data_IF_121275975194
#
_entry.id   IF_121275975194
#
_cell.length_a   1.000
_cell.length_b   1.000
_cell.length_c   1.000
_cell.angle_alpha   90.00
_cell.angle_beta   90.00
_cell.angle_gamma   90.00
#
_symmetry.space_group_name_H-M   'P 1'
#
loop_
_entity.id
_entity.type
_entity.pdbx_description
1 polymer ?
#
# COMPACT_ATOMS: atom_id res chain seq x y z
N UNK A 1 1.68 6.73 -38.60
CA UNK A 1 1.36 4.91 -38.30
C UNK A 1 0.26 4.87 -38.88
N UNK A 2 -0.75 5.98 -38.61
CA UNK A 2 -2.13 6.03 -40.11
C UNK A 2 -2.25 6.75 -40.59
N UNK A 3 -1.42 8.15 -40.77
CA UNK A 3 -2.03 9.03 -41.76
C UNK A 3 -1.18 8.98 -42.68
N UNK A 4 0.33 7.82 -42.98
CA UNK A 4 0.92 7.33 -44.05
C UNK A 4 -0.29 6.67 -45.31
N UNK A 5 -1.77 6.43 -44.81
CA UNK A 5 -2.05 5.67 -45.83
C UNK A 5 -3.12 6.67 -46.64
N UNK A 6 -3.94 7.19 -46.18
CA UNK A 6 -4.24 8.81 -46.14
C UNK A 6 -6.29 7.78 -46.13
N UNK A 7 -6.38 6.78 -45.73
CA UNK A 7 -7.89 6.59 -45.77
C UNK A 7 -8.35 6.65 -44.29
N UNK A 8 -9.33 7.20 -44.67
CA UNK A 8 -10.58 7.72 -43.44
C UNK A 8 -11.04 6.35 -42.68
N UNK A 9 -10.06 6.05 -41.58
CA UNK A 9 -11.09 4.49 -41.19
C UNK A 9 -11.97 4.80 -39.85
N UNK A 10 -13.15 3.98 -39.40
CA UNK A 10 -13.62 4.07 -38.59
C UNK A 10 -13.26 3.60 -36.95
N UNK A 11 -13.23 4.40 -35.69
CA UNK A 11 -12.42 3.87 -34.50
C UNK A 11 -13.37 2.13 -34.06
N UNK A 12 -14.48 2.12 -34.88
CA UNK A 12 -14.70 0.75 -34.50
C UNK A 12 -14.26 -0.21 -35.57
N UNK A 13 -13.72 0.11 -36.54
CA UNK A 13 -12.61 -0.62 -37.23
C UNK A 13 -11.22 -0.73 -36.85
N UNK A 14 -10.54 0.29 -36.08
CA UNK A 14 -9.90 -0.12 -35.45
C UNK A 14 -9.62 -0.86 -33.74
N UNK A 15 -10.65 -0.87 -33.38
CA UNK A 15 -11.02 -1.64 -32.19
C UNK A 15 -11.08 -2.85 -32.75
N UNK A 16 -12.02 -3.68 -33.90
CA UNK A 16 -12.28 -4.93 -33.92
C UNK A 16 -10.96 -4.98 -34.12
N UNK A 17 -9.83 -4.70 -35.47
CA UNK A 17 -8.68 -5.16 -35.52
C UNK A 17 -7.70 -5.99 -33.89
N UNK A 18 -7.76 -4.75 -33.90
CA UNK A 18 -6.93 -4.42 -32.24
C UNK A 18 -7.12 -5.78 -31.50
N UNK A 19 -8.96 -6.21 -31.03
CA UNK A 19 -9.51 -7.20 -29.77
C UNK A 19 -9.09 -8.58 -31.47
N UNK A 20 -9.41 -8.29 -32.72
CA UNK A 20 -8.48 -9.92 -33.53
C UNK A 20 -7.48 -10.28 -33.33
N UNK A 21 -6.56 -9.36 -32.87
CA UNK A 21 -5.13 -9.46 -32.41
C UNK A 21 -4.67 -9.43 -31.23
N UNK A 22 -5.96 -9.91 -30.34
CA UNK A 22 -5.74 -9.74 -28.79
C UNK A 22 -5.20 -8.65 -27.88
N UNK A 23 -5.07 -7.56 -28.65
CA UNK A 23 -4.43 -6.38 -27.97
C UNK A 23 -5.74 -5.94 -27.36
N UNK A 24 -5.79 -5.80 -26.28
CA UNK A 24 -6.62 -5.48 -24.90
C UNK A 24 -5.89 -4.38 -24.33
N UNK A 25 -6.84 -3.14 -24.32
CA UNK A 25 -6.29 -2.34 -23.47
C UNK A 25 -6.03 -2.51 -21.96
N UNK A 26 -5.14 -1.66 -21.80
CA UNK A 26 -4.54 -2.26 -20.54
C UNK A 26 -4.48 -0.62 -19.52
N UNK A 27 -4.73 -0.69 -18.19
CA UNK A 27 -4.45 0.87 -17.85
C UNK A 27 -2.86 0.47 -17.15
N UNK A 28 -1.93 0.68 -16.86
CA UNK A 28 -0.81 1.03 -16.17
C UNK A 28 -0.88 0.92 -14.83
N UNK A 29 -0.60 0.29 -13.81
CA UNK A 29 -0.27 0.21 -12.44
C UNK A 29 -0.02 1.37 -11.93
N UNK A 30 -0.90 2.03 -11.02
CA UNK A 30 -0.34 3.59 -10.45
C UNK A 30 0.43 3.36 -9.58
N UNK A 31 2.09 3.44 -9.66
CA UNK A 31 3.04 3.11 -9.13
C UNK A 31 3.92 3.88 -8.33
N UNK A 32 3.97 4.27 -6.90
CA UNK A 32 4.54 5.46 -6.81
C UNK A 32 5.93 6.38 -6.66
N UNK A 33 6.31 7.26 -7.45
CA UNK A 33 7.32 7.63 -8.20
C UNK A 33 8.33 7.51 -7.21
N UNK A 34 9.69 7.45 -7.03
CA UNK A 34 10.77 6.47 -6.07
C UNK A 34 11.99 7.28 -6.88
N UNK A 35 12.54 8.37 -5.75
CA UNK A 35 14.30 8.51 -6.42
C UNK A 35 14.82 7.74 -5.93
N UNK A 36 15.98 7.81 -7.37
CA UNK A 36 16.99 6.42 -6.94
C UNK A 36 17.73 5.85 -5.86
N UNK A 37 17.88 6.81 -5.11
CA UNK A 37 18.51 6.32 -3.72
C UNK A 37 17.69 5.56 -2.82
N UNK A 38 16.02 5.47 -3.07
CA UNK A 38 14.86 4.51 -2.07
C UNK A 38 15.16 3.26 -2.88
N UNK A 39 15.31 3.81 -4.06
CA UNK A 39 15.31 2.47 -5.25
C UNK A 39 16.57 2.01 -4.60
N UNK A 40 17.41 1.70 -4.50
CA UNK A 40 18.86 1.42 -4.21
C UNK A 40 18.58 0.87 -2.91
N UNK A 41 18.44 1.56 -1.91
CA UNK A 41 17.95 1.32 -0.44
C UNK A 41 16.91 -0.22 -0.18
N UNK A 42 15.52 0.39 -0.99
CA UNK A 42 14.77 -0.96 -1.00
C UNK A 42 14.97 -2.34 -1.49
N UNK A 43 16.07 -1.98 -2.87
CA UNK A 43 16.53 -3.30 -3.46
C UNK A 43 17.46 -4.30 -2.57
N UNK A 44 18.78 -2.94 -1.87
CA UNK A 44 19.37 -3.69 -0.81
C UNK A 44 18.60 -4.66 0.07
N UNK A 45 17.57 -4.23 0.69
CA UNK A 45 16.97 -4.44 1.69
C UNK A 45 16.48 -6.01 1.31
N UNK A 46 15.97 -5.72 0.69
CA UNK A 46 14.99 -7.25 -0.36
C UNK A 46 16.18 -7.98 -0.69
N UNK A 47 16.96 -8.01 -1.23
CA UNK A 47 18.22 -8.75 -1.34
C UNK A 47 18.90 -9.22 -0.05
N UNK A 48 19.23 -9.00 0.91
CA UNK A 48 19.43 -9.22 1.92
C UNK A 48 18.36 -9.80 2.94
N UNK A 49 17.28 -9.72 3.32
CA UNK A 49 16.10 -10.19 3.55
C UNK A 49 15.29 -11.06 2.55
N UNK A 50 15.23 -11.08 1.37
CA UNK A 50 14.70 -12.16 0.76
C UNK A 50 13.92 -13.49 0.73
N UNK A 51 14.75 -14.11 1.81
CA UNK A 51 14.50 -15.55 2.44
C UNK A 51 14.10 -15.53 3.31
N UNK A 52 13.65 -14.50 4.18
CA UNK A 52 12.58 -14.55 5.30
C UNK A 52 11.14 -14.27 5.09
N UNK A 53 10.26 -15.09 5.89
CA UNK A 53 8.72 -14.72 5.55
C UNK A 53 8.31 -13.63 6.18
N UNK A 54 8.13 -12.54 5.41
CA UNK A 54 7.71 -11.19 6.45
C UNK A 54 6.58 -10.99 6.24
N UNK A 55 5.47 -10.17 6.82
CA UNK A 55 3.52 -10.30 7.23
C UNK A 55 3.84 -8.71 7.04
N UNK A 56 3.06 -8.75 5.67
CA UNK A 56 2.76 -7.41 5.19
C UNK A 56 0.90 -6.74 5.54
N UNK A 57 0.60 -6.30 6.29
CA UNK A 57 -1.32 -5.96 6.08
C UNK A 57 -0.95 -5.00 4.54
N UNK A 58 -1.67 -5.37 3.58
CA UNK A 58 -2.39 -4.65 2.62
C UNK A 58 -3.77 -4.20 2.86
N UNK A 59 -4.07 -2.89 3.16
CA UNK A 59 -5.54 -2.39 2.74
C UNK A 59 -6.06 -2.48 1.43
N UNK A 60 -6.99 -3.45 1.75
CA UNK A 60 -7.85 -3.80 0.02
C UNK A 60 -8.57 -2.64 0.18
N UNK A 61 -8.67 -1.85 -0.79
CA UNK A 61 -9.99 -0.85 -1.25
C UNK A 61 -10.67 -1.64 -1.64
N UNK A 62 -11.95 -1.72 -0.72
CA UNK A 62 -13.06 -2.53 -1.14
C UNK A 62 -14.46 -1.72 -0.49
N UNK A 63 -14.42 -0.47 -1.39
CA UNK A 63 -15.78 0.37 -0.86
C UNK A 63 -16.11 1.05 -2.67
N UNK A 64 -17.18 0.95 -2.66
CA UNK A 64 -17.88 1.50 -3.86
C UNK A 64 -19.37 1.46 -3.39
N UNK A 65 -20.01 2.49 -3.41
CA UNK A 65 -20.42 3.59 -4.41
C UNK A 65 -21.18 5.05 -3.61
N UNK A 66 -21.09 6.55 -3.66
CA UNK A 66 -22.04 6.98 -4.25
C UNK A 66 -21.69 7.61 -5.76
N UNK A 67 -22.82 7.66 -6.57
CA UNK A 67 -22.77 8.20 -8.12
C UNK A 67 -22.67 9.58 -7.95
N UNK A 68 -22.56 10.59 -7.27
CA UNK A 68 -22.46 11.82 -7.62
C UNK A 68 -21.23 12.37 -6.56
N UNK A 69 -20.73 11.79 -5.48
CA UNK A 69 -20.22 12.75 -4.89
C UNK A 69 -18.71 13.13 -4.98
N UNK A 70 -18.11 14.05 -4.69
CA UNK A 70 -16.72 14.84 -5.36
C UNK A 70 -16.54 13.72 -4.53
N UNK A 71 -14.98 13.26 -5.43
CA UNK A 71 -14.13 12.78 -3.95
C UNK A 71 -13.26 13.67 -3.10
N UNK A 72 -13.63 13.31 -1.81
CA UNK A 72 -13.04 14.06 -0.67
C UNK A 72 -11.98 13.39 -0.21
N UNK A 73 -10.64 13.72 -0.04
CA UNK A 73 -10.08 12.83 0.42
C UNK A 73 -9.78 12.29 2.11
N UNK A 74 -10.80 13.35 2.78
CA UNK A 74 -10.94 13.12 3.89
C UNK A 74 -12.33 13.21 4.37
N UNK A 75 -13.28 12.77 5.15
CA UNK A 75 -14.59 12.30 5.84
C UNK A 75 -14.26 13.56 7.13
N UNK A 76 -15.61 14.62 7.08
CA UNK A 76 -15.27 14.99 8.39
C UNK A 76 -15.73 14.06 9.66
N UNK A 77 -15.96 12.66 9.61
CA UNK A 77 -16.03 11.93 10.90
C UNK A 77 -14.99 12.02 11.71
N UNK A 78 -14.20 12.89 12.00
CA UNK A 78 -12.71 13.28 12.21
C UNK A 78 -11.75 11.47 12.05
N UNK A 79 -10.50 11.68 12.78
CA UNK A 79 -9.36 10.04 12.94
C UNK A 79 -9.18 10.12 13.85
N UNK A 80 -9.25 8.48 14.02
CA UNK A 80 -8.37 8.36 15.11
C UNK A 80 -6.98 7.69 14.41
N UNK A 81 -5.58 7.95 15.45
CA UNK A 81 -3.79 7.69 15.41
C UNK A 81 -4.44 6.34 16.35
N UNK A 82 -3.32 5.47 15.52
CA UNK A 82 -2.99 4.26 16.53
C UNK A 82 -1.90 3.70 16.44
N UNK A 83 -1.24 3.34 17.26
CA UNK A 83 0.36 2.62 17.22
C UNK A 83 -0.03 1.20 17.90
N UNK A 84 0.20 0.33 16.72
CA UNK A 84 0.48 -1.16 17.00
C UNK A 84 1.45 -2.18 16.74
N UNK A 85 1.70 -3.29 17.74
CA UNK A 85 2.72 -4.51 17.22
C UNK A 85 1.72 -5.51 16.95
N UNK A 86 2.14 -6.66 15.89
CA UNK A 86 1.93 -7.72 15.85
C UNK A 86 2.54 -8.58 15.08
N UNK A 87 2.54 -9.91 15.76
CA UNK A 87 3.79 -10.89 14.93
C UNK A 87 2.79 -12.16 14.40
N UNK A 88 3.62 -13.51 13.68
CA UNK A 88 2.60 -14.51 13.37
C UNK A 88 1.86 -15.06 14.43
N UNK A 89 2.30 -14.65 15.51
CA UNK A 89 1.44 -15.26 16.62
C UNK A 89 0.17 -14.84 17.63
N UNK A 90 0.14 -13.68 16.35
CA UNK A 90 -1.35 -12.71 16.87
C UNK A 90 -1.19 -11.31 17.26
N UNK A 91 -1.98 -10.51 17.55
CA UNK A 91 -1.85 -9.00 17.65
C UNK A 91 -1.18 -8.64 18.97
N UNK A 92 -0.06 -7.88 19.24
CA UNK A 92 0.35 -7.65 20.42
C UNK A 92 -0.62 -6.12 20.96
N UNK A 93 0.25 -4.95 21.68
CA UNK A 93 -0.90 -4.13 22.02
C UNK A 93 -0.56 -2.93 21.13
N UNK A 94 -2.31 -2.28 21.50
CA UNK A 94 -2.50 -1.43 20.36
C UNK A 94 -2.81 -0.15 21.25
N UNK A 95 -2.40 0.95 20.86
CA UNK A 95 -1.92 2.52 21.61
C UNK A 95 -2.70 3.24 20.76
N UNK A 96 -3.80 3.95 21.39
CA UNK A 96 -4.29 5.62 20.69
C UNK A 96 -3.39 6.56 20.95
N UNK A 97 -2.82 7.52 19.90
CA UNK A 97 -2.30 8.72 19.83
C UNK A 97 -3.25 9.76 19.64
N UNK A 98 -3.11 10.58 20.76
CA UNK A 98 -3.83 11.93 20.98
C UNK A 98 -2.76 12.95 19.96
N UNK A 99 -3.27 13.33 19.14
CA UNK A 99 -2.36 14.26 18.44
C UNK A 99 -1.10 13.94 17.32
N UNK A 100 -0.30 14.89 17.55
CA UNK A 100 1.13 14.61 16.06
C UNK A 100 1.73 13.59 17.30
N UNK A 101 2.42 12.03 16.96
CA UNK A 101 3.53 11.79 17.61
C UNK A 101 5.04 12.11 17.82
N UNK A 102 5.51 12.65 19.13
CA UNK A 102 6.82 13.40 18.92
C UNK A 102 7.44 11.92 19.32
N UNK A 103 8.83 12.64 19.44
CA UNK A 103 9.79 11.14 19.69
C UNK A 103 9.72 10.94 21.27
N UNK A 104 9.55 11.74 22.35
CA UNK A 104 9.40 11.38 23.63
C UNK A 104 7.91 10.19 23.80
N UNK A 105 7.13 10.71 23.07
CA UNK A 105 5.41 10.23 23.57
C UNK A 105 6.03 8.56 22.73
N UNK A 106 6.85 8.28 21.17
CA UNK A 106 7.01 7.53 20.72
C UNK A 106 8.22 6.50 21.80
N UNK A 107 9.11 6.45 22.71
CA UNK A 107 9.99 5.98 23.00
C UNK A 107 9.04 5.93 24.41
N UNK A 108 8.15 6.52 24.74
CA UNK A 108 7.53 6.01 25.93
C UNK A 108 6.11 4.77 25.64
N UNK A 109 5.56 4.70 24.83
CA UNK A 109 5.16 3.81 24.11
C UNK A 109 5.51 2.73 23.79
N UNK A 110 7.28 2.94 23.71
CA UNK A 110 8.13 1.27 23.54
C UNK A 110 8.33 1.14 24.96
N UNK A 111 8.85 2.07 25.70
CA UNK A 111 9.01 1.21 27.07
C UNK A 111 7.93 0.44 27.80
N UNK A 112 6.94 0.92 27.23
CA UNK A 112 5.45 0.04 28.22
C UNK A 112 5.20 -0.85 27.30
N UNK A 113 4.71 -0.88 25.51
CA UNK A 113 3.96 -1.61 25.43
C UNK A 113 4.96 -3.02 24.58
N UNK A 114 6.67 -2.43 24.65
CA UNK A 114 7.09 -3.63 23.70
C UNK A 114 7.44 -5.20 24.40
N UNK A 115 7.88 -4.68 25.49
CA UNK A 115 8.33 -6.02 26.58
C UNK A 115 6.94 -6.69 26.84
N UNK A 116 5.73 -6.15 27.18
CA UNK A 116 4.30 -6.68 27.64
C UNK A 116 3.95 -7.53 25.93
N UNK A 117 4.18 -6.87 24.97
CA UNK A 117 4.04 -7.83 23.63
C UNK A 117 4.90 -8.80 23.24
N UNK A 118 6.26 -8.42 23.16
CA UNK A 118 6.94 -9.37 23.41
C UNK A 118 6.55 -10.81 24.20
N UNK A 119 6.54 -10.45 25.62
CA UNK A 119 6.11 -11.94 26.44
C UNK A 119 4.63 -12.25 25.61
N UNK A 120 3.10 -11.84 25.68
CA UNK A 120 2.11 -12.05 25.38
C UNK A 120 2.46 -12.75 23.86
N UNK A 121 3.06 -12.56 22.85
CA UNK A 121 3.33 -13.39 22.13
C UNK A 121 4.17 -14.33 21.54
N UNK A 122 5.28 -14.86 22.93
CA UNK A 122 5.82 -15.87 23.53
C UNK A 122 6.84 -15.25 21.82
N UNK A 123 7.71 -14.10 21.75
CA UNK A 123 8.21 -14.20 20.82
C UNK A 123 9.65 -13.87 21.82
N UNK A 124 10.83 -15.78 22.04
CA UNK A 124 11.41 -16.09 22.72
C UNK A 124 12.40 -17.03 22.02
N UNK A 125 13.82 -16.58 22.24
CA UNK A 125 14.80 -17.33 21.29
C UNK A 125 14.46 -18.73 21.45
N UNK A 126 14.03 -19.78 20.63
CA UNK A 126 14.00 -20.70 21.36
C UNK A 126 15.64 -21.51 21.80
#
# INVERSE_FOLDING_TARGET
MLEETGTKVSISTVKRVLYRHNLKGRSARKKPLLQTRHKKARLWFATAHGRQRSYFLEKCPLACKPKNTIPTVKHEGGSIMLWGCFAAGGTGALHKIDGIMREEDYVDILKQHLKTSVRKLKLGRK
#
